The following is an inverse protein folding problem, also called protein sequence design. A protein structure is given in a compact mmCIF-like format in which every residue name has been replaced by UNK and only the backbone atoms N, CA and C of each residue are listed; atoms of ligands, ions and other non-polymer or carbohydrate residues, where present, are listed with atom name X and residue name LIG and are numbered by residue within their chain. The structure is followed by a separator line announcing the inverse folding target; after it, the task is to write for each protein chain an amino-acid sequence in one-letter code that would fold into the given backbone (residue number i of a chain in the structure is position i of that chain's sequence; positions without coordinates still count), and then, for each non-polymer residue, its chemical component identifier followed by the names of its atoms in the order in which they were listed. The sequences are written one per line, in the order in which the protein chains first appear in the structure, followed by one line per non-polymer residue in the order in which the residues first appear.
data_IF_123853849892
#
_entry.id   IF_123853849892
#
_cell.length_a   1.000
_cell.length_b   1.000
_cell.length_c   1.000
_cell.angle_alpha   90.00
_cell.angle_beta   90.00
_cell.angle_gamma   90.00
#
_symmetry.space_group_name_H-M   'P 1'
#
loop_
_entity.id
_entity.type
_entity.pdbx_description
1 polymer ?
#
# COMPACT_ATOMS: atom_id res chain seq x y z
N UNK A 1 20.08 7.80 -2.45
CA UNK A 1 19.41 6.49 -2.15
C UNK A 1 18.60 6.10 -1.90
N UNK A 2 17.61 6.61 -1.15
CA UNK A 2 16.20 6.72 -0.68
C UNK A 2 15.23 6.74 -1.97
N UNK A 3 15.37 7.69 -3.16
CA UNK A 3 14.62 7.88 -4.09
C UNK A 3 14.83 6.50 -5.23
N UNK A 4 15.62 6.17 -5.45
CA UNK A 4 15.86 4.59 -6.50
C UNK A 4 14.90 3.51 -5.55
N UNK A 5 15.09 3.29 -4.50
CA UNK A 5 13.96 2.60 -4.12
C UNK A 5 12.57 2.88 -4.04
N UNK A 6 12.19 4.20 -4.02
CA UNK A 6 11.01 4.47 -4.32
C UNK A 6 10.42 4.27 -5.73
N UNK A 7 11.33 4.43 -6.53
CA UNK A 7 11.23 4.71 -8.20
C UNK A 7 10.99 3.09 -8.24
N UNK A 8 11.71 1.44 -7.82
CA UNK A 8 11.89 0.75 -8.28
C UNK A 8 10.08 0.03 -6.98
N UNK A 9 10.11 0.51 -6.52
CA UNK A 9 8.73 0.20 -5.87
C UNK A 9 7.52 0.89 -6.66
N UNK A 10 7.54 2.15 -7.18
CA UNK A 10 6.06 2.27 -7.89
C UNK A 10 6.41 1.30 -8.88
N UNK A 11 7.35 0.90 -9.74
CA UNK A 11 7.77 0.43 -10.81
C UNK A 11 6.30 -1.36 -10.57
N UNK A 12 7.05 -2.15 -9.15
CA UNK A 12 6.69 -3.24 -9.17
C UNK A 12 5.43 -2.84 -8.82
N UNK A 13 4.80 -1.69 -7.67
CA UNK A 13 3.31 -1.56 -7.46
C UNK A 13 2.35 -1.52 -8.32
N UNK A 14 3.05 -1.08 -9.44
CA UNK A 14 2.17 -0.94 -11.04
C UNK A 14 2.16 -2.12 -11.59
N UNK A 15 3.42 -2.80 -11.94
CA UNK A 15 3.30 -4.05 -12.19
C UNK A 15 2.34 -5.71 -11.40
N UNK A 16 2.18 -5.25 -10.05
CA UNK A 16 1.72 -5.59 -9.04
C UNK A 16 0.24 -5.67 -9.42
N UNK A 17 -0.48 -4.53 -9.63
CA UNK A 17 -1.52 -4.19 -9.82
C UNK A 17 -2.28 -4.75 -10.75
N UNK A 18 -1.66 -4.81 -11.79
CA UNK A 18 -2.19 -5.89 -13.00
C UNK A 18 -1.91 -7.26 -12.85
N UNK A 19 -1.31 -7.71 -11.89
CA UNK A 19 -1.23 -9.22 -11.88
C UNK A 19 -2.46 -9.62 -11.07
N UNK A 20 -2.86 -8.79 -10.17
CA UNK A 20 -4.33 -8.68 -9.24
C UNK A 20 -5.64 -8.76 -10.21
N UNK A 21 -5.43 -7.80 -11.19
CA UNK A 21 -6.52 -7.90 -11.95
C UNK A 21 -6.91 -9.08 -12.83
N UNK A 22 -5.53 -9.64 -13.37
CA UNK A 22 -5.26 -11.11 -14.36
C UNK A 22 -6.02 -11.92 -13.36
N UNK A 23 -5.64 -11.69 -11.97
CA UNK A 23 -5.94 -12.87 -11.34
C UNK A 23 -7.38 -13.12 -10.62
N UNK A 24 -7.98 -12.10 -10.99
CA UNK A 24 -9.32 -11.65 -10.44
C UNK A 24 -10.07 -11.83 -11.22
N UNK A 25 -9.88 -11.75 -12.74
CA UNK A 25 -10.37 -12.50 -13.88
C UNK A 25 -11.08 -13.78 -13.84
N UNK A 26 -10.48 -14.92 -12.75
CA UNK A 26 -10.33 -16.17 -12.44
C UNK A 26 -10.80 -16.73 -11.40
N UNK A 27 -10.03 -15.75 -10.12
CA UNK A 27 -10.40 -16.76 -8.89
C UNK A 27 -11.43 -15.02 -8.16
N UNK A 28 -12.37 -15.53 -7.14
CA UNK A 28 -12.47 -14.65 -6.43
C UNK A 28 -11.49 -13.80 -5.49
N UNK A 29 -12.01 -12.59 -4.84
CA UNK A 29 -10.93 -11.93 -3.53
C UNK A 29 -10.15 -12.75 -3.18
N UNK A 30 -11.99 -13.69 -2.12
CA UNK A 30 -10.92 -14.47 -0.79
C UNK A 30 -10.32 -16.05 -1.41
N UNK A 31 -10.41 -16.38 -2.40
CA UNK A 31 -9.26 -17.05 -3.10
C UNK A 31 -7.78 -16.46 -3.29
N UNK A 32 -7.98 -15.47 -3.77
CA UNK A 32 -6.82 -14.42 -4.32
C UNK A 32 -6.21 -14.00 -3.00
N UNK A 33 -6.60 -13.39 -1.60
CA UNK A 33 -5.87 -13.26 -0.45
C UNK A 33 -5.68 -14.40 0.07
N UNK A 34 -6.15 -15.68 -0.01
CA UNK A 34 -5.74 -16.66 0.82
C UNK A 34 -4.26 -17.55 -0.02
N UNK A 35 -4.43 -17.42 -1.24
CA UNK A 35 -3.26 -17.87 -1.99
C UNK A 35 -2.17 -16.50 -2.31
N UNK A 36 -2.23 -15.64 -2.54
CA UNK A 36 -1.00 -14.56 -1.83
C UNK A 36 -0.34 -14.72 -1.23
N UNK A 37 -1.10 -14.57 0.06
CA UNK A 37 -0.95 -14.46 1.26
C UNK A 37 0.51 -15.79 1.33
N UNK A 38 -0.56 -17.36 1.40
CA UNK A 38 0.46 -17.86 1.85
C UNK A 38 1.89 -18.08 0.49
N UNK A 39 1.46 -17.85 -0.53
CA UNK A 39 2.64 -17.77 -1.62
C UNK A 39 3.51 -16.73 -1.14
N UNK A 40 3.30 -15.52 -0.41
CA UNK A 40 4.09 -14.93 0.42
C UNK A 40 4.74 -15.27 1.58
N UNK A 41 4.32 -16.17 2.53
CA UNK A 41 4.55 -16.83 3.63
C UNK A 41 6.23 -17.17 3.55
N UNK A 42 6.49 -17.91 2.59
CA UNK A 42 7.97 -18.64 2.51
C UNK A 42 9.28 -17.21 2.31
N UNK A 43 8.84 -15.70 1.81
CA UNK A 43 10.14 -14.89 1.68
C UNK A 43 9.93 -14.31 3.15
N UNK A 44 8.78 -13.94 3.88
CA UNK A 44 9.48 -13.50 5.35
C UNK A 44 9.96 -14.68 6.09
N UNK A 45 9.95 -16.12 5.82
CA UNK A 45 10.50 -16.41 6.87
C UNK A 45 11.44 -16.72 6.23
N UNK A 46 11.91 -16.47 4.89
CA UNK A 46 13.52 -17.02 4.47
C UNK A 46 14.33 -16.14 5.08
N UNK A 47 13.46 -14.67 5.06
CA UNK A 47 13.89 -13.25 5.58
C UNK A 47 14.48 -13.30 7.31
N UNK A 48 13.66 -13.70 7.66
CA UNK A 48 13.91 -14.23 9.22
C UNK A 48 15.01 -15.17 9.58
N UNK A 49 15.17 -16.12 8.34
CA UNK A 49 16.01 -17.18 9.09
C UNK A 49 17.48 -16.74 8.66
N UNK A 50 17.47 -15.94 7.59
CA UNK A 50 18.67 -15.37 7.01
C UNK A 50 19.37 -14.14 7.98
N UNK A 51 18.39 -12.95 8.06
CA UNK A 51 18.87 -11.88 9.27
C UNK A 51 19.13 -12.36 10.30
N UNK A 52 17.39 -13.30 11.02
CA UNK A 52 17.83 -13.43 12.47
C UNK A 52 18.11 -12.39 13.23
N UNK A 53 16.57 -11.39 13.19
CA UNK A 53 16.62 -9.76 13.96
C UNK A 53 16.08 -10.09 15.38
N UNK A 54 16.69 -9.77 16.17
CA UNK A 54 16.46 -9.46 17.68
C UNK A 54 15.24 -8.55 17.59
N UNK A 55 14.03 -9.57 18.50
CA UNK A 55 12.87 -9.06 18.97
C UNK A 55 13.24 -7.95 20.22
N UNK A 56 12.99 -7.16 19.82
CA UNK A 56 12.41 -5.72 20.98
C UNK A 56 11.29 -5.33 21.39
N UNK A 57 10.65 -6.19 21.68
CA UNK A 57 9.71 -5.45 22.69
C UNK A 57 9.19 -4.75 23.22
N UNK A 58 10.45 -3.95 23.77
CA UNK A 58 10.35 -3.04 24.53
C UNK A 58 10.44 -1.43 23.80
N UNK A 59 10.78 -1.96 22.22
CA UNK A 59 11.08 -0.70 21.32
C UNK A 59 9.32 -0.05 21.33
N UNK A 60 10.03 1.39 21.18
CA UNK A 60 8.87 2.47 20.29
C UNK A 60 8.05 1.69 19.16
N UNK A 61 8.69 1.06 18.55
CA UNK A 61 8.16 0.61 17.02
C UNK A 61 7.63 -0.88 17.55
N UNK A 62 7.52 -1.03 18.42
CA UNK A 62 6.54 -2.53 18.89
C UNK A 62 5.09 -2.55 18.28
N UNK A 63 4.79 -1.54 19.09
CA UNK A 63 3.23 -1.15 18.60
C UNK A 63 2.72 -0.82 17.01
N UNK A 64 3.48 0.57 16.78
CA UNK A 64 2.94 0.43 15.18
C UNK A 64 3.34 -0.60 14.24
N UNK A 65 4.43 -1.58 14.45
CA UNK A 65 4.64 -2.75 13.98
C UNK A 65 3.86 -4.10 14.18
N UNK A 66 3.03 -4.40 15.47
CA UNK A 66 2.04 -4.88 15.56
C UNK A 66 0.54 -4.40 14.78
N UNK A 67 0.48 -2.97 14.53
CA UNK A 67 -0.90 -2.49 14.20
C UNK A 67 -0.61 -2.57 12.49
N UNK A 68 0.25 -2.65 12.29
CA UNK A 68 0.96 -2.97 10.73
C UNK A 68 0.42 -4.15 10.40
N UNK A 69 0.93 -5.51 11.46
CA UNK A 69 0.24 -6.57 11.10
C UNK A 69 -1.19 -6.96 10.90
N UNK A 70 -1.68 -6.07 11.19
CA UNK A 70 -3.34 -6.51 11.53
C UNK A 70 -3.88 -5.01 10.22
N UNK A 71 -3.50 -4.67 10.29
CA UNK A 71 -4.27 -3.51 8.66
C UNK A 71 -3.76 -3.98 7.98
N UNK A 72 -2.25 -4.19 7.56
CA UNK A 72 -1.73 -4.82 6.29
C UNK A 72 -3.02 -5.52 5.23
N UNK A 73 -3.50 -6.85 6.27
CA UNK A 73 -4.79 -7.76 5.56
C UNK A 73 -5.60 -6.98 5.47
N UNK A 74 -6.39 -6.22 6.39
CA UNK A 74 -7.65 -5.51 5.91
C UNK A 74 -7.41 -4.49 4.59
N UNK A 75 -6.39 -3.84 4.39
CA UNK A 75 -6.07 -3.23 3.25
C UNK A 75 -5.56 -3.71 1.72
N UNK A 76 -5.10 -5.11 2.17
CA UNK A 76 -5.45 -5.80 0.88
C UNK A 76 -6.68 -6.67 0.00
N UNK A 77 -7.19 -6.94 1.84
CA UNK A 77 -8.31 -7.75 1.57
C UNK A 77 -9.48 -6.30 0.46
N UNK A 78 -9.15 -5.34 1.23
CA UNK A 78 -10.27 -3.96 0.02
C UNK A 78 -9.89 -3.52 -1.01
N UNK A 79 -8.48 -3.35 -1.05
CA UNK A 79 -7.98 -3.39 -2.12
C UNK A 79 -8.19 -4.59 -3.55
N UNK A 80 -8.11 -5.52 -3.32
CA UNK A 80 -8.72 -6.65 -4.17
C UNK A 80 -10.21 -6.50 -4.16
N UNK A 81 -10.59 -6.24 -3.14
CA UNK A 81 -12.34 -6.42 -2.90
C UNK A 81 -13.11 -5.10 -4.44
N UNK A 82 -12.05 -3.79 -4.11
CA UNK A 82 -12.41 -2.92 -4.92
C UNK A 82 -11.31 -2.92 -6.59
N UNK A 83 -10.89 -3.81 -6.29
CA UNK A 83 -10.18 -4.21 -8.05
C UNK A 83 -11.45 -5.50 -8.60
N UNK A 84 -11.89 -5.66 -7.65
CA UNK A 84 -13.18 -7.02 -8.55
C UNK A 84 -14.24 -6.39 -8.54
N UNK A 85 -14.80 -5.12 -8.30
CA UNK A 85 -16.00 -4.36 -8.32
C UNK A 85 -15.70 -3.35 -9.33
N UNK A 86 -14.52 -2.79 -9.70
CA UNK A 86 -14.46 -1.86 -10.62
C UNK A 86 -13.29 -2.02 -11.28
N UNK A 87 -13.37 -0.86 -12.43
CA UNK A 87 -12.03 -0.92 -13.48
C UNK A 87 -10.96 -0.46 -12.75
N UNK A 88 -9.79 -1.83 -13.24
CA UNK A 88 -8.17 -0.88 -12.54
C UNK A 88 -7.91 0.44 -12.87
N UNK A 89 -8.34 0.79 -14.29
CA UNK A 89 -8.04 2.76 -15.02
C UNK A 89 -8.62 3.41 -13.78
N UNK A 90 -9.58 3.13 -13.09
CA UNK A 90 -10.31 4.05 -11.96
C UNK A 90 -10.09 3.87 -10.88
N UNK A 91 -9.61 2.29 -10.25
CA UNK A 91 -9.43 2.24 -8.75
C UNK A 91 -8.15 2.24 -8.70
N UNK A 92 -6.78 2.28 -9.41
CA UNK A 92 -5.91 2.09 -9.00
C UNK A 92 -5.15 3.58 -8.73
N UNK A 93 -5.59 4.46 -9.68
CA UNK A 93 -5.28 6.36 -9.52
C UNK A 93 -5.76 6.36 -8.19
N UNK A 94 -7.56 6.04 -7.82
CA UNK A 94 -7.99 6.27 -6.83
C UNK A 94 -7.42 5.84 -5.38
N UNK A 95 -6.69 4.56 -5.28
CA UNK A 95 -5.82 4.06 -4.41
C UNK A 95 -4.64 5.02 -4.18
N UNK A 96 -3.76 5.09 -5.24
CA UNK A 96 -2.34 5.68 -5.17
C UNK A 96 -2.68 7.07 -4.95
N UNK A 97 -3.24 7.43 -4.33
CA UNK A 97 -3.90 8.88 -3.90
C UNK A 97 -4.13 8.99 -2.17
N UNK A 98 -3.55 7.65 -1.52
CA UNK A 98 -3.11 7.53 -0.13
C UNK A 98 -2.10 8.40 0.59
N UNK A 99 -1.38 9.15 -0.43
CA UNK A 99 -0.31 10.15 0.22
C UNK A 99 -1.14 11.16 0.63
N UNK A 100 -1.93 11.78 -0.01
CA UNK A 100 -2.29 12.82 0.33
C UNK A 100 -3.04 12.62 1.85
N UNK A 101 -3.58 11.30 2.02
CA UNK A 101 -4.23 10.62 3.87
C UNK A 101 -2.77 10.61 4.35
N UNK A 102 -1.73 10.23 3.92
CA UNK A 102 -0.64 9.58 4.45
C UNK A 102 0.22 11.16 4.68
N UNK A 103 0.04 12.27 4.34
CA UNK A 103 0.28 13.70 4.40
C UNK A 103 -0.15 14.95 5.65
N UNK A 104 -1.58 14.40 5.31
CA UNK A 104 -2.19 14.47 6.70
C UNK A 104 -2.36 14.39 7.97
N UNK A 105 -1.77 12.85 8.31
CA UNK A 105 -2.12 12.19 9.49
C UNK A 105 -0.18 12.00 9.74
N UNK A 106 1.06 12.74 8.89
CA UNK A 106 2.08 12.62 9.25
C UNK A 106 2.19 14.55 9.87
N UNK A 107 1.48 15.18 9.60
CA UNK A 107 1.30 16.52 9.99
C UNK A 107 0.64 16.64 11.81
N UNK A 108 -0.75 15.64 11.49
CA UNK A 108 -1.50 15.71 12.83
C UNK A 108 -0.81 14.41 14.00
N UNK A 109 -0.09 13.45 13.00
CA UNK A 109 0.62 12.14 14.09
C UNK A 109 2.35 12.65 14.61
N UNK A 110 2.86 12.93 13.70
CA UNK A 110 4.25 12.99 13.53
C UNK A 110 4.54 14.04 13.72
N UNK A 111 3.81 15.53 13.67
CA UNK A 111 4.10 16.63 13.77
C UNK A 111 4.97 17.49 12.80
N UNK A 112 4.96 16.71 11.74
CA UNK A 112 5.71 17.04 10.46
C UNK A 112 5.26 18.48 9.54
N UNK A 113 6.25 19.25 9.56
CA UNK A 113 5.65 20.47 8.80
C UNK A 113 6.15 20.22 7.20
N UNK A 114 4.91 20.53 6.81
CA UNK A 114 5.03 20.00 4.64
C UNK A 114 5.73 21.61 4.93
N UNK A 115 6.10 21.35 3.13
CA UNK A 115 6.57 22.65 2.39
C UNK A 115 5.00 22.79 1.55
N UNK A 116 5.48 24.56 0.74
CA UNK A 116 4.40 24.85 0.33
C UNK A 116 4.07 23.82 -1.07
N UNK A 117 5.88 23.41 -1.33
CA UNK A 117 5.49 22.39 -2.52
C UNK A 117 4.98 20.97 -2.44
N UNK A 118 5.36 20.30 -1.20
CA UNK A 118 4.58 19.50 -0.80
C UNK A 118 2.75 19.47 -0.99
N UNK A 119 2.45 20.77 -0.28
CA UNK A 119 0.91 20.99 0.21
C UNK A 119 0.32 21.14 -1.35
N UNK A 120 1.07 21.43 -2.78
CA UNK A 120 0.79 21.53 -3.53
C UNK A 120 0.30 20.16 -4.28
N UNK A 121 1.64 19.51 -4.04
CA UNK A 121 1.39 18.05 -4.86
C UNK A 121 0.29 17.53 -4.59
N UNK A 122 -0.01 17.75 -2.65
CA UNK A 122 -1.04 16.74 -1.99
C UNK A 122 -2.32 17.73 -2.92
N UNK A 123 -2.75 19.21 -2.83
CA UNK A 123 -4.17 19.66 -4.03
C UNK A 123 -4.08 18.92 -5.37
N UNK A 124 -2.66 18.92 -5.82
CA UNK A 124 -2.76 18.00 -7.35
C UNK A 124 -3.52 16.77 -7.46
N UNK A 125 -2.68 15.85 -6.33
CA UNK A 125 -3.15 14.39 -6.11
C UNK A 125 -4.73 14.55 -6.15
N UNK A 126 -5.00 15.65 -5.44
CA UNK A 126 -6.73 15.46 -4.48
C UNK A 126 -7.25 15.73 -5.88
N UNK A 127 -7.26 16.72 -6.90
CA UNK A 127 -7.56 17.33 -8.17
C UNK A 127 -7.63 16.29 -9.22
N UNK A 128 -6.47 15.68 -9.14
CA UNK A 128 -6.59 13.65 -10.11
C UNK A 128 -7.30 12.93 -9.71
N UNK A 129 -7.98 12.97 -8.08
CA UNK A 129 -8.92 12.36 -8.01
C UNK A 129 -10.32 12.50 -8.36
N UNK A 130 -10.90 13.85 -8.73
CA UNK A 130 -11.95 14.08 -9.36
C UNK A 130 -11.78 13.49 -10.54
N UNK A 131 -10.86 14.11 -11.27
CA UNK A 131 -10.76 14.24 -12.57
C UNK A 131 -11.21 12.42 -12.75
N UNK A 132 -10.63 11.22 -12.13
CA UNK A 132 -10.52 10.13 -12.30
C UNK A 132 -11.94 9.27 -11.99
N UNK A 133 -12.53 9.87 -11.02
CA UNK A 133 -13.94 9.68 -10.65
C UNK A 133 -15.41 10.07 -11.45
N UNK A 134 -14.83 10.93 -12.81
CA UNK A 134 -15.86 11.06 -13.64
C UNK A 134 -15.74 10.43 -15.08
N UNK A 135 -14.86 9.27 -14.95
CA UNK A 135 -14.94 8.48 -16.11
C UNK A 135 -15.18 6.83 -16.04
#
# INVERSE_FOLDING_TARGET
MWLTYSLITLFIWGFWSILIKMALDHLSWQQLTLISTLAGLPAYVILFLYYRPSMSLSSPGFYPALLIGLVSPIALITNYLALSLGKISVVVPLIALYPVVTVALSIFLLGEKITIAQGAGVVFAALAIVLFSFS
#
